data_IF_208936353570
#
_entry.id   IF_208936353570
#
_cell.length_a   1.000
_cell.length_b   1.000
_cell.length_c   1.000
_cell.angle_alpha   90.00
_cell.angle_beta   90.00
_cell.angle_gamma   90.00
#
_symmetry.space_group_name_H-M   'P 1'
#
loop_
_entity.id
_entity.type
_entity.pdbx_description
1 polymer ?
#
# COMPACT_ATOMS: atom_id res chain seq x y z
N UNK A 1 -31.35 1.87 -17.13
CA UNK A 1 -31.05 3.30 -16.37
C UNK A 1 -30.62 3.65 -15.18
N UNK A 2 -31.91 3.02 -14.26
CA UNK A 2 -31.88 3.51 -13.01
C UNK A 2 -30.81 3.10 -11.99
N UNK A 3 -30.40 1.29 -12.18
CA UNK A 3 -29.64 0.53 -12.08
C UNK A 3 -28.33 0.48 -11.86
N UNK A 4 -27.89 1.00 -13.33
CA UNK A 4 -26.72 1.24 -13.94
C UNK A 4 -25.98 2.70 -12.93
N UNK A 5 -27.17 3.69 -12.87
CA UNK A 5 -26.86 5.07 -12.61
C UNK A 5 -26.43 4.69 -10.62
N UNK A 6 -27.11 3.76 -10.33
CA UNK A 6 -26.65 3.34 -8.92
C UNK A 6 -25.46 2.70 -8.73
N UNK A 7 -25.37 2.04 -10.01
CA UNK A 7 -23.85 1.09 -9.76
C UNK A 7 -22.70 2.35 -10.17
N UNK A 8 -23.06 3.01 -11.29
CA UNK A 8 -21.80 4.01 -11.08
C UNK A 8 -21.64 4.96 -9.49
N UNK A 9 -22.72 5.09 -9.24
CA UNK A 9 -22.31 6.18 -7.84
C UNK A 9 -21.56 4.95 -6.87
N UNK A 10 -22.29 3.68 -6.81
CA UNK A 10 -21.57 3.28 -5.81
C UNK A 10 -19.99 2.68 -6.13
N UNK A 11 -19.47 2.52 -7.41
CA UNK A 11 -18.31 2.52 -7.95
C UNK A 11 -17.48 3.43 -7.53
N UNK A 12 -17.97 4.73 -7.72
CA UNK A 12 -17.45 6.00 -7.39
C UNK A 12 -17.24 5.96 -6.07
N UNK A 13 -18.05 6.06 -5.12
CA UNK A 13 -17.90 6.13 -3.74
C UNK A 13 -16.55 4.90 -3.21
N UNK A 14 -16.70 3.73 -3.44
CA UNK A 14 -15.71 3.05 -3.21
C UNK A 14 -13.55 3.64 -4.17
N UNK A 15 -14.07 4.07 -5.11
CA UNK A 15 -12.73 4.62 -5.74
C UNK A 15 -12.48 6.02 -4.94
N UNK A 16 -13.08 6.90 -4.50
CA UNK A 16 -12.61 8.04 -3.70
C UNK A 16 -12.45 7.24 -2.14
N UNK A 17 -13.02 6.42 -1.61
CA UNK A 17 -12.09 5.45 -0.17
C UNK A 17 -11.00 5.23 -1.05
N UNK A 18 -10.76 4.50 -2.08
CA UNK A 18 -9.29 4.15 -2.66
C UNK A 18 -8.62 5.73 -2.68
N UNK A 19 -9.00 6.70 -3.19
CA UNK A 19 -7.77 7.93 -3.30
C UNK A 19 -7.71 8.60 -1.73
N UNK A 20 -8.71 8.22 -1.16
CA UNK A 20 -8.28 8.46 0.41
C UNK A 20 -7.32 7.84 0.94
N UNK A 21 -7.02 6.68 0.74
CA UNK A 21 -6.64 5.82 1.38
C UNK A 21 -4.92 5.93 0.79
N UNK A 22 -5.18 6.60 -0.58
CA UNK A 22 -3.98 7.36 -0.76
C UNK A 22 -3.32 8.50 -0.55
N UNK A 23 -4.13 9.52 -0.46
CA UNK A 23 -3.99 10.58 0.09
C UNK A 23 -3.40 10.33 1.86
N UNK A 24 -3.89 9.44 2.21
CA UNK A 24 -3.66 8.91 3.72
C UNK A 24 -2.28 8.85 3.77
N UNK A 25 -1.68 8.31 2.93
CA UNK A 25 0.13 8.13 2.57
C UNK A 25 0.62 9.37 2.45
N UNK A 26 0.08 10.38 1.67
CA UNK A 26 0.34 11.54 1.68
C UNK A 26 0.34 12.14 2.75
N UNK A 27 -0.17 12.17 4.26
CA UNK A 27 -0.12 12.97 5.10
C UNK A 27 1.23 12.73 5.60
N UNK A 28 2.37 12.14 5.75
CA UNK A 28 3.98 11.59 5.83
C UNK A 28 4.21 12.44 4.90
N UNK A 29 3.70 13.12 3.91
CA UNK A 29 4.74 14.28 3.19
C UNK A 29 4.11 15.54 3.69
N UNK A 30 3.31 15.50 4.20
CA UNK A 30 2.69 17.03 5.02
C UNK A 30 3.59 17.04 6.35
N UNK A 31 3.70 16.16 6.84
CA UNK A 31 3.93 16.11 8.29
C UNK A 31 5.75 16.26 8.36
N UNK A 32 6.78 15.59 7.17
CA UNK A 32 7.93 15.05 7.04
C UNK A 32 8.30 16.64 6.14
N UNK A 33 7.55 17.02 5.61
CA UNK A 33 7.69 18.68 4.54
C UNK A 33 7.65 20.02 4.60
N UNK A 34 6.59 20.16 5.47
CA UNK A 34 5.74 21.23 5.78
C UNK A 34 5.81 21.57 7.75
N UNK A 35 5.15 20.56 7.87
CA UNK A 35 4.85 20.40 9.68
C UNK A 35 6.20 20.32 10.60
N UNK A 36 7.00 19.26 10.45
CA UNK A 36 8.13 19.08 11.24
C UNK A 36 9.22 19.89 10.66
N UNK A 37 9.79 20.65 9.61
CA UNK A 37 10.58 21.39 9.30
C UNK A 37 10.12 22.69 9.81
N UNK A 38 8.94 23.23 10.32
CA UNK A 38 8.49 24.39 10.84
C UNK A 38 8.75 24.31 12.51
N UNK A 39 8.69 22.72 12.49
CA UNK A 39 8.48 22.78 14.45
C UNK A 39 10.57 23.14 14.98
N UNK A 40 10.89 22.16 13.82
CA UNK A 40 12.23 21.74 14.13
C UNK A 40 13.64 22.69 13.86
N UNK A 41 13.01 23.44 12.28
CA UNK A 41 13.67 23.91 11.91
C UNK A 41 15.10 23.98 11.30
N UNK A 42 14.46 22.66 10.81
CA UNK A 42 15.41 21.65 9.59
C UNK A 42 14.82 20.88 8.90
N UNK A 43 15.84 20.27 7.59
CA UNK A 43 15.29 19.41 6.93
C UNK A 43 15.13 17.67 7.39
N UNK A 44 13.83 16.73 6.73
CA UNK A 44 14.01 15.01 7.40
C UNK A 44 15.31 14.62 7.00
N UNK A 45 16.25 14.98 6.36
CA UNK A 45 17.70 14.78 6.26
C UNK A 45 18.51 15.05 7.53
N UNK A 46 18.15 16.06 8.03
CA UNK A 46 19.12 16.30 9.41
C UNK A 46 18.41 15.96 10.76
N UNK A 47 17.49 15.56 10.70
CA UNK A 47 16.85 14.69 11.61
C UNK A 47 17.68 14.16 12.60
N UNK A 48 18.14 13.80 13.95
CA UNK A 48 18.61 13.07 15.04
C UNK A 48 17.95 11.78 15.34
N UNK A 49 18.25 10.65 15.46
CA UNK A 49 17.41 9.13 15.72
C UNK A 49 16.19 9.60 16.44
N UNK A 50 16.35 10.34 17.04
CA UNK A 50 14.68 10.66 18.01
C UNK A 50 13.98 11.67 17.09
N UNK A 51 14.67 12.24 16.48
CA UNK A 51 13.08 12.84 15.78
C UNK A 51 12.63 12.02 14.73
N UNK A 52 13.51 11.21 14.10
CA UNK A 52 13.49 10.49 13.26
C UNK A 52 12.20 9.37 13.33
N UNK A 53 12.97 8.79 14.91
CA UNK A 53 11.68 8.01 15.19
C UNK A 53 10.45 8.40 15.86
N UNK A 54 10.44 9.21 15.95
CA UNK A 54 9.08 10.60 16.42
C UNK A 54 8.33 10.58 15.24
N UNK A 55 9.17 10.97 14.16
CA UNK A 55 8.23 11.38 13.26
C UNK A 55 7.53 9.77 12.30
N UNK A 56 8.15 8.65 12.54
CA UNK A 56 7.78 7.27 12.17
C UNK A 56 6.27 6.90 13.17
N UNK A 57 7.09 7.55 14.45
CA UNK A 57 5.75 6.77 15.30
C UNK A 57 4.50 8.01 15.03
N UNK A 58 4.70 9.18 14.76
CA UNK A 58 3.28 9.87 14.41
C UNK A 58 2.82 9.57 12.81
N UNK A 59 3.57 9.00 12.28
CA UNK A 59 3.45 8.60 11.01
C UNK A 59 2.28 7.49 11.08
N UNK A 60 2.73 6.36 11.85
CA UNK A 60 1.95 5.46 12.27
C UNK A 60 0.33 5.44 12.89
N UNK A 61 0.68 6.50 13.86
CA UNK A 61 -1.00 6.89 14.26
C UNK A 61 -1.73 7.43 12.97
N UNK A 62 -1.72 8.38 12.79
CA UNK A 62 -2.21 9.23 11.64
C UNK A 62 -2.41 8.34 10.51
N UNK A 63 -1.80 7.05 9.94
CA UNK A 63 -2.13 6.33 9.17
C UNK A 63 -3.07 4.97 9.73
N UNK A 64 -2.90 4.48 11.07
CA UNK A 64 -4.11 3.73 11.99
C UNK A 64 -5.17 4.32 11.74
N UNK A 65 -5.07 5.64 12.10
CA UNK A 65 -6.36 6.57 12.51
C UNK A 65 -7.34 6.70 11.07
N UNK A 66 -6.46 7.18 10.04
CA UNK A 66 -7.18 6.95 8.63
C UNK A 66 -7.36 5.63 8.20
N UNK A 67 -6.62 4.73 8.58
CA UNK A 67 -7.28 3.31 8.21
C UNK A 67 -8.27 2.87 8.69
N UNK A 68 -8.64 3.36 9.89
CA UNK A 68 -9.68 2.60 10.90
C UNK A 68 -10.94 3.40 10.25
N UNK A 69 -10.83 5.00 10.14
CA UNK A 69 -12.01 5.55 9.43
C UNK A 69 -12.23 5.10 8.14
N UNK A 70 -11.16 4.51 7.14
CA UNK A 70 -11.74 4.22 5.63
C UNK A 70 -12.95 2.92 5.94
N UNK A 71 -11.98 1.90 7.02
CA UNK A 71 -12.68 0.60 7.18
C UNK A 71 -13.85 0.49 7.53
N UNK A 72 -14.43 1.94 8.75
CA UNK A 72 -15.76 2.06 9.70
C UNK A 72 -16.53 2.44 8.42
N UNK A 73 -16.00 3.44 7.54
CA UNK A 73 -16.74 3.97 6.68
C UNK A 73 -17.30 3.07 5.46
N UNK A 74 -16.41 1.93 5.14
CA UNK A 74 -16.91 1.11 4.21
C UNK A 74 -17.73 0.29 4.62
N UNK A 75 -17.69 -0.17 6.23
CA UNK A 75 -18.72 -1.00 6.77
C UNK A 75 -19.79 -0.74 7.00
N UNK A 76 -19.97 0.77 7.33
CA UNK A 76 -21.28 1.18 8.26
C UNK A 76 -21.98 1.88 7.11
N UNK A 77 -20.88 2.94 5.90
CA UNK A 77 -21.75 3.59 5.43
C UNK A 77 -22.19 2.53 3.49
N UNK A 78 -21.47 2.17 3.36
CA UNK A 78 -21.47 1.42 2.13
C UNK A 78 -21.75 -0.13 2.54
N UNK A 79 -22.11 -0.70 3.30
CA UNK A 79 -21.96 -2.79 3.84
C UNK A 79 -20.95 -3.31 3.10
N UNK A 80 -20.20 -2.57 3.35
CA UNK A 80 -18.81 -3.57 2.52
C UNK A 80 -17.94 -3.83 4.03
N UNK A 81 -17.43 -5.14 4.32
CA UNK A 81 -16.29 -5.33 5.51
C UNK A 81 -15.54 -6.22 4.98
N UNK A 82 -14.55 -5.63 4.84
CA UNK A 82 -12.72 -5.92 4.29
C UNK A 82 -12.63 -7.50 4.43
N UNK A 83 -13.15 -8.17 6.04
CA UNK A 83 -12.72 -8.94 6.59
C UNK A 83 -13.59 -10.04 6.58
N UNK A 84 -14.79 -9.95 5.65
CA UNK A 84 -15.21 -11.03 5.42
C UNK A 84 -15.07 -12.15 4.53
N UNK A 85 -14.37 -11.74 3.36
CA UNK A 85 -13.25 -12.58 3.13
C UNK A 85 -12.28 -13.61 3.41
N UNK A 86 -12.53 -14.78 3.68
CA UNK A 86 -12.32 -15.97 4.89
C UNK A 86 -11.68 -17.07 4.04
N UNK A 87 -12.21 -17.46 2.71
CA UNK A 87 -12.26 -18.78 2.18
C UNK A 87 -10.48 -18.92 1.88
N UNK A 88 -10.29 -20.36 2.31
CA UNK A 88 -8.83 -21.31 2.11
C UNK A 88 -8.79 -21.15 0.20
N UNK A 89 -7.67 -20.89 0.41
CA UNK A 89 -6.71 -20.76 -1.01
C UNK A 89 -6.46 -21.88 -1.69
N UNK A 90 -6.75 -22.63 -2.70
CA UNK A 90 -5.91 -23.98 -2.96
C UNK A 90 -4.33 -24.08 -3.44
N UNK A 91 -3.99 -25.34 -3.59
CA UNK A 91 -2.52 -25.48 -3.72
C UNK A 91 -1.90 -24.64 -4.90
N UNK A 92 -2.68 -24.78 -5.61
CA UNK A 92 -2.26 -23.59 -6.70
C UNK A 92 -2.59 -22.10 -6.60
N UNK A 93 -3.55 -21.83 -5.93
CA UNK A 93 -2.98 -20.10 -5.74
C UNK A 93 -2.01 -20.03 -4.90
N UNK A 94 -2.02 -21.02 -3.88
CA UNK A 94 -0.27 -20.96 -3.02
C UNK A 94 0.95 -20.37 -3.87
N UNK A 95 1.22 -21.76 -4.74
CA UNK A 95 2.03 -21.90 -5.56
C UNK A 95 2.53 -20.31 -6.56
N UNK A 96 1.06 -20.06 -6.90
CA UNK A 96 0.92 -18.29 -7.65
C UNK A 96 1.19 -17.53 -6.62
N UNK A 97 1.07 -17.66 -5.66
CA UNK A 97 1.08 -16.42 -4.25
C UNK A 97 2.92 -16.38 -4.03
N UNK A 98 3.45 -17.87 -4.16
CA UNK A 98 5.13 -17.50 -4.02
C UNK A 98 5.81 -16.82 -5.03
N UNK A 99 5.19 -17.41 -6.34
CA UNK A 99 5.92 -16.91 -7.35
C UNK A 99 5.52 -15.43 -7.63
N UNK A 100 5.01 -15.10 -7.35
CA UNK A 100 4.07 -13.56 -7.02
C UNK A 100 5.36 -12.59 -6.46
N UNK A 101 5.62 -13.01 -4.68
CA UNK A 101 6.88 -13.15 -3.99
C UNK A 101 7.92 -13.32 -4.56
N UNK A 102 8.29 -14.45 -5.37
CA UNK A 102 9.50 -14.30 -5.90
C UNK A 102 9.90 -13.53 -6.89
N UNK A 103 8.91 -13.22 -7.57
CA UNK A 103 9.15 -12.22 -8.77
C UNK A 103 9.63 -10.43 -8.09
N UNK A 104 8.56 -10.43 -7.26
CA UNK A 104 8.66 -8.82 -6.57
C UNK A 104 10.48 -8.82 -5.81
N UNK A 105 10.59 -10.30 -5.15
CA UNK A 105 12.07 -10.26 -4.46
C UNK A 105 13.24 -10.17 -5.52
N UNK A 106 12.88 -10.43 -6.94
CA UNK A 106 13.96 -10.19 -8.09
C UNK A 106 13.70 -8.80 -8.40
N UNK A 107 12.47 -7.86 -7.95
CA UNK A 107 12.38 -6.46 -8.96
C UNK A 107 13.06 -5.72 -7.83
N UNK A 108 12.73 -5.98 -6.84
CA UNK A 108 13.30 -5.22 -5.44
C UNK A 108 15.25 -5.32 -5.33
N UNK A 109 15.56 -6.55 -5.77
CA UNK A 109 16.81 -6.65 -5.72
C UNK A 109 17.76 -6.09 -6.81
N UNK A 110 16.85 -5.97 -7.99
CA UNK A 110 17.49 -5.05 -8.94
C UNK A 110 17.26 -3.89 -8.64
N UNK A 111 16.19 -3.08 -8.10
CA UNK A 111 15.81 -1.65 -8.15
C UNK A 111 17.01 -0.88 -6.34
N UNK A 112 17.15 -1.92 -5.82
CA UNK A 112 17.72 -1.91 -4.70
C UNK A 112 19.68 -2.22 -4.81
N UNK A 113 19.75 -2.63 -5.49
CA UNK A 113 21.35 -3.20 -6.07
C UNK A 113 21.73 -4.39 -4.97
N UNK A 114 20.88 -4.92 -4.49
CA UNK A 114 21.13 -5.86 -3.03
C UNK A 114 19.60 -6.38 -2.50
N UNK A 115 20.19 -7.42 -1.64
CA UNK A 115 19.07 -7.05 -0.13
C UNK A 115 18.73 -5.93 0.25
N UNK A 116 16.93 -5.40 0.08
CA UNK A 116 16.97 -4.38 0.35
C UNK A 116 16.96 -4.40 2.42
N UNK A 117 16.90 -5.39 2.65
CA UNK A 117 16.60 -5.63 4.09
C UNK A 117 18.15 -5.43 5.06
N UNK A 118 19.06 -5.95 4.39
CA UNK A 118 20.76 -5.76 4.75
C UNK A 118 20.92 -4.49 4.53
N UNK A 119 20.86 -3.45 3.33
CA UNK A 119 20.89 -2.60 2.81
C UNK A 119 20.40 -1.29 4.30
N UNK A 120 18.92 -1.43 4.75
CA UNK A 120 18.32 -0.93 5.45
C UNK A 120 19.17 -0.66 7.21
N UNK A 121 19.34 -2.19 7.56
CA UNK A 121 20.07 -2.32 8.52
C UNK A 121 21.23 -1.43 8.55
N UNK A 122 22.03 -1.94 7.74
CA UNK A 122 23.48 -0.99 7.88
C UNK A 122 23.49 0.26 7.51
N UNK A 123 22.18 0.90 7.31
CA UNK A 123 22.28 2.06 7.23
C UNK A 123 22.08 2.60 8.48
N UNK A 124 20.49 2.15 9.08
CA UNK A 124 19.74 2.72 10.12
C UNK A 124 20.57 2.35 11.22
N UNK A 125 21.11 1.13 11.20
CA UNK A 125 21.34 0.57 12.48
C UNK A 125 20.38 -0.37 13.09
N UNK A 126 20.10 -1.01 14.28
CA UNK A 126 19.42 -1.87 14.89
C UNK A 126 17.96 -1.09 15.06
N UNK A 127 18.11 0.28 15.99
CA UNK A 127 16.94 1.00 16.83
C UNK A 127 16.40 0.92 15.45
N UNK A 128 16.61 2.38 14.64
CA UNK A 128 16.10 2.98 13.71
C UNK A 128 15.41 1.68 12.51
N UNK A 129 16.06 0.48 12.69
CA UNK A 129 15.54 -0.23 11.45
C UNK A 129 14.10 -0.97 11.96
N UNK A 130 14.66 -1.08 13.31
CA UNK A 130 13.15 -1.71 14.19
C UNK A 130 12.15 -0.47 13.93
N UNK A 131 11.88 0.38 14.17
CA UNK A 131 10.86 1.61 13.97
C UNK A 131 10.72 1.64 12.74
N UNK A 132 11.51 1.34 11.15
CA UNK A 132 11.42 1.80 9.81
C UNK A 132 10.47 0.68 9.92
N UNK A 133 10.43 -1.01 10.19
CA UNK A 133 9.83 -2.31 10.13
C UNK A 133 8.42 -1.73 10.25
N UNK A 134 8.27 -1.39 11.96
CA UNK A 134 6.73 -1.21 11.96
C UNK A 134 6.08 0.03 11.35
N UNK A 135 7.03 1.11 11.18
CA UNK A 135 6.34 2.07 9.97
C UNK A 135 5.82 1.49 8.43
N UNK A 136 6.74 0.29 7.97
CA UNK A 136 6.40 -0.45 7.34
C UNK A 136 5.08 -1.34 7.36
N UNK A 137 4.68 -1.59 8.43
CA UNK A 137 3.39 -2.64 8.60
C UNK A 137 2.56 -1.31 8.34
N UNK A 138 2.42 -0.16 8.85
CA UNK A 138 1.14 0.81 8.59
C UNK A 138 0.94 1.20 7.36
N UNK A 139 2.19 1.36 6.67
CA UNK A 139 2.23 2.22 5.37
C UNK A 139 1.63 0.84 4.33
N UNK A 140 1.86 -0.35 4.74
CA UNK A 140 1.17 -1.62 4.25
C UNK A 140 -0.29 -1.64 4.27
N UNK A 141 -1.00 -1.55 5.59
CA UNK A 141 -2.19 -1.44 5.77
C UNK A 141 -3.07 -0.12 4.45
N UNK A 142 -2.32 0.91 4.15
CA UNK A 142 -2.71 2.03 3.13
C UNK A 142 -2.43 1.06 1.80
N UNK A 143 -1.61 0.79 1.34
CA UNK A 143 -1.26 -0.11 -0.26
C UNK A 143 -2.45 -1.18 -0.14
N UNK A 144 -2.74 -1.94 1.29
CA UNK A 144 -4.29 -2.63 0.95
C UNK A 144 -5.41 -2.36 0.95
N UNK A 145 -5.32 -1.07 1.73
CA UNK A 145 -6.63 -0.23 1.42
C UNK A 145 -7.35 0.37 0.02
N UNK A 146 -5.90 0.67 -0.64
CA UNK A 146 -5.97 1.68 -1.95
C UNK A 146 -6.52 0.30 -2.91
N UNK A 147 -5.51 -1.03 -2.78
CA UNK A 147 -6.03 -2.06 -3.44
C UNK A 147 -7.68 -2.67 -3.72
N UNK A 148 -7.98 -2.62 -2.15
CA UNK A 148 -9.28 -3.30 -1.85
C UNK A 148 -10.72 -2.69 -2.11
N UNK A 149 -10.20 -1.15 -1.90
CA UNK A 149 -11.78 -0.13 -2.49
C UNK A 149 -11.03 0.16 -3.97
N UNK A 150 -10.20 0.13 -4.83
CA UNK A 150 -9.90 0.16 -5.89
C UNK A 150 -10.46 -1.07 -6.55
N UNK A 151 -10.46 -2.30 -6.37
CA UNK A 151 -10.54 -3.64 -6.70
C UNK A 151 -12.07 -3.72 -7.12
N UNK A 152 -13.01 -3.03 -5.87
CA UNK A 152 -14.26 -3.30 -5.10
C UNK A 152 -14.90 -2.23 -6.48
N UNK A 153 -14.26 -0.94 -6.75
CA UNK A 153 -14.71 0.00 -7.42
C UNK A 153 -14.52 0.05 -9.05
N UNK A 154 -13.70 -1.24 -9.80
CA UNK A 154 -13.82 -1.69 -10.82
C UNK A 154 -14.35 -3.00 -11.13
N UNK A 155 -15.10 -3.48 -10.08
CA UNK A 155 -15.66 -4.80 -9.98
C UNK A 155 -16.99 -4.31 -10.22
N UNK A 156 -17.32 -2.93 -9.68
CA UNK A 156 -18.70 -2.62 -9.84
C UNK A 156 -18.90 -1.80 -10.76
N UNK A 157 -18.48 -1.04 -11.29
CA UNK A 157 -18.30 -0.48 -12.44
C UNK A 157 -18.24 -1.54 -14.06
N UNK A 158 -17.42 -2.39 -13.91
CA UNK A 158 -17.18 -3.10 -15.09
C UNK A 158 -17.81 -4.62 -15.23
N UNK A 159 -17.98 -5.14 -13.94
CA UNK A 159 -18.53 -6.34 -13.48
C UNK A 159 -17.59 -7.80 -13.77
N UNK A 160 -15.96 -7.09 -13.39
CA UNK A 160 -14.98 -7.82 -14.42
C UNK A 160 -14.17 -8.21 -12.48
N UNK A 161 -14.48 -9.53 -12.09
CA UNK A 161 -13.49 -9.57 -10.69
C UNK A 161 -12.03 -9.85 -10.78
N UNK A 162 -11.84 -10.55 -12.39
CA UNK A 162 -10.17 -11.04 -12.18
C UNK A 162 -9.79 -10.07 -13.05
N UNK A 163 -9.84 -8.98 -13.01
CA UNK A 163 -8.66 -7.80 -13.11
C UNK A 163 -8.41 -7.36 -11.96
N UNK A 164 -7.31 -7.36 -12.23
CA UNK A 164 -6.93 -6.40 -11.35
C UNK A 164 -6.38 -4.64 -11.09
N UNK A 165 -7.90 -4.48 -10.62
CA UNK A 165 -8.48 -3.13 -10.67
C UNK A 165 -7.32 -2.40 -9.28
N UNK A 166 -7.39 -2.91 -8.18
CA UNK A 166 -6.89 -2.64 -7.17
C UNK A 166 -5.19 -2.21 -7.30
N UNK A 167 -4.40 -3.46 -7.95
CA UNK A 167 -3.14 -3.44 -8.66
C UNK A 167 -3.08 -2.08 -9.61
N UNK A 168 -3.63 -1.69 -10.75
CA UNK A 168 -3.46 -0.91 -11.52
C UNK A 168 -3.57 0.57 -11.06
N UNK A 169 -4.68 0.80 -10.10
CA UNK A 169 -4.69 1.72 -9.22
C UNK A 169 -3.45 2.48 -8.34
N UNK A 170 -2.70 1.32 -7.39
CA UNK A 170 -1.69 1.52 -6.66
C UNK A 170 -0.25 1.62 -7.96
N UNK A 171 -0.16 1.02 -8.86
CA UNK A 171 0.60 1.00 -9.82
C UNK A 171 0.44 2.41 -10.97
N UNK A 172 -0.45 2.83 -10.65
CA UNK A 172 -0.11 4.38 -11.28
C UNK A 172 -0.43 6.02 -9.86
N UNK A 173 -0.77 5.49 -8.82
CA UNK A 173 -0.50 6.16 -7.91
C UNK A 173 0.65 6.20 -7.06
N UNK A 174 1.24 5.14 -6.50
CA UNK A 174 2.31 4.71 -5.83
C UNK A 174 3.36 4.40 -6.46
N UNK A 175 2.97 3.93 -7.82
CA UNK A 175 4.33 2.55 -8.35
C UNK A 175 4.83 4.04 -9.63
N UNK A 176 3.85 5.15 -10.03
CA UNK A 176 4.25 5.79 -10.80
C UNK A 176 5.21 7.62 -9.99
N UNK A 177 4.24 7.91 -9.00
CA UNK A 177 5.41 8.52 -7.70
C UNK A 177 6.98 8.47 -7.51
N UNK A 178 7.07 7.23 -7.68
CA UNK A 178 8.50 6.96 -7.35
C UNK A 178 9.05 7.29 -8.39
N UNK A 179 8.58 7.90 -10.14
CA UNK A 179 9.50 8.18 -10.74
C UNK A 179 9.79 10.30 -10.72
N UNK A 180 8.66 10.54 -9.76
CA UNK A 180 9.46 11.70 -9.29
C UNK A 180 9.85 11.81 -8.04
N UNK A 181 10.02 10.99 -7.23
CA UNK A 181 10.66 11.18 -5.77
C UNK A 181 11.95 10.39 -5.90
N UNK A 182 12.28 9.35 -6.91
CA UNK A 182 13.53 9.03 -6.84
C UNK A 182 14.39 9.12 -8.07
N UNK A 183 13.76 10.49 -8.85
CA UNK A 183 14.41 10.80 -9.82
C UNK A 183 14.73 9.75 -11.40
N UNK A 184 14.44 8.85 -11.30
CA UNK A 184 14.99 7.70 -12.03
C UNK A 184 13.75 7.06 -12.59
N UNK A 185 13.46 6.87 -14.30
CA UNK A 185 12.15 6.47 -14.63
C UNK A 185 12.65 4.90 -14.36
N UNK A 186 13.59 4.18 -14.15
CA UNK A 186 13.49 2.08 -14.56
C UNK A 186 12.64 2.26 -13.14
N UNK A 187 13.69 3.33 -11.68
CA UNK A 187 13.16 3.01 -10.47
C UNK A 187 11.18 2.70 -10.46
N UNK A 188 10.89 4.15 -11.06
CA UNK A 188 9.38 3.81 -11.40
C UNK A 188 8.87 2.68 -12.12
N UNK A 189 9.27 2.57 -12.77
CA UNK A 189 8.70 1.63 -14.35
C UNK A 189 8.84 0.09 -13.10
N UNK A 190 9.79 0.00 -12.28
CA UNK A 190 9.85 -1.29 -11.34
C UNK A 190 8.69 -1.47 -10.62
N UNK A 191 8.64 -0.28 -10.07
CA UNK A 191 7.48 0.20 -9.11
C UNK A 191 6.07 0.04 -9.33
N UNK A 192 6.09 0.70 -10.56
CA UNK A 192 4.74 0.40 -10.83
C UNK A 192 4.77 -1.10 -11.36
N UNK A 193 5.02 -1.82 -12.06
CA UNK A 193 4.92 -3.31 -12.26
C UNK A 193 4.83 -4.20 -10.39
N UNK A 194 5.45 -3.38 -9.36
CA UNK A 194 5.18 -3.89 -8.14
C UNK A 194 3.89 -3.92 -7.42
N UNK A 195 3.38 -2.54 -7.92
CA UNK A 195 2.04 -2.37 -7.83
C UNK A 195 1.12 -3.68 -8.64
N UNK A 196 1.10 -3.38 -9.43
CA UNK A 196 0.65 -4.40 -10.39
C UNK A 196 0.74 -5.72 -9.78
N UNK A 197 1.71 -6.31 -9.34
CA UNK A 197 1.67 -7.69 -8.73
C UNK A 197 1.24 -7.94 -6.98
N UNK A 198 0.89 -6.40 -6.74
CA UNK A 198 0.22 -6.56 -5.12
C UNK A 198 -1.45 -6.51 -5.65
N UNK A 199 -2.02 -6.49 -6.75
CA UNK A 199 -3.03 -6.39 -7.25
C UNK A 199 -3.36 -7.76 -7.42
N UNK A 200 -2.78 -8.20 -8.23
CA UNK A 200 -2.74 -10.02 -8.61
C UNK A 200 -2.83 -10.72 -7.16
N UNK A 201 -2.09 -10.49 -6.80
CA UNK A 201 -1.94 -11.28 -5.41
C UNK A 201 -2.87 -10.79 -4.25
N UNK A 202 -3.69 -10.07 -4.98
CA UNK A 202 -4.71 -10.06 -3.96
C UNK A 202 -5.89 -10.80 -4.34
N UNK A 203 -5.87 -10.49 -5.72
CA UNK A 203 -7.31 -11.43 -6.49
C UNK A 203 -6.52 -13.29 -6.30
N UNK A 204 -5.21 -13.64 -6.46
CA UNK A 204 -4.99 -15.33 -6.38
C UNK A 204 -4.70 -15.49 -5.08
N UNK A 205 -5.08 -14.71 -3.86
CA UNK A 205 -5.33 -15.01 -2.32
C UNK A 205 -7.07 -14.66 -2.16
N UNK A 206 -8.00 -14.74 -3.13
CA UNK A 206 -9.67 -14.99 -3.06
C UNK A 206 -9.77 -13.34 -1.81
N UNK A 207 -9.18 -12.49 -2.17
CA UNK A 207 -9.27 -11.39 -1.69
C UNK A 207 -9.30 -11.91 -0.18
N UNK A 208 -8.91 -12.52 0.19
CA UNK A 208 -8.62 -12.97 2.05
C UNK A 208 -7.46 -12.17 2.63
N UNK A 209 -7.86 -11.00 3.07
CA UNK A 209 -6.83 -9.76 3.69
C UNK A 209 -5.83 -10.91 4.88
N UNK A 210 -6.34 -12.00 5.37
CA UNK A 210 -5.18 -12.57 6.50
C UNK A 210 -4.69 -13.25 5.34
N UNK A 211 -4.51 -13.35 4.44
CA UNK A 211 -3.47 -14.03 3.44
C UNK A 211 -2.67 -12.61 2.45
N UNK A 212 -3.67 -11.86 2.33
CA UNK A 212 -2.64 -10.84 0.67
C UNK A 212 -2.11 -9.95 1.96
N UNK A 213 -2.25 -9.32 2.77
CA UNK A 213 -1.57 -8.58 3.85
C UNK A 213 -0.06 -8.71 3.87
N UNK A 214 0.21 -10.12 4.67
CA UNK A 214 1.39 -10.86 5.16
C UNK A 214 2.28 -10.91 4.02
N UNK A 215 1.34 -11.40 2.63
CA UNK A 215 2.74 -11.63 1.71
C UNK A 215 2.62 -10.18 0.69
N UNK A 216 1.82 -8.90 0.92
CA UNK A 216 2.39 -8.20 0.10
C UNK A 216 3.35 -7.00 1.27
N UNK A 217 2.98 -7.11 2.60
CA UNK A 217 4.23 -6.79 3.64
C UNK A 217 5.52 -7.80 3.26
N UNK A 218 5.72 -8.82 2.70
CA UNK A 218 6.80 -9.54 2.68
C UNK A 218 7.23 -8.84 1.43
N UNK A 219 6.58 -8.66 0.27
CA UNK A 219 6.66 -8.27 -1.19
C UNK A 219 7.10 -6.76 -1.33
N UNK A 220 6.53 -6.16 0.18
CA UNK A 220 6.90 -4.73 0.11
C UNK A 220 8.49 -4.28 0.71
N UNK A 221 9.00 -5.32 1.79
CA UNK A 221 9.77 -5.17 2.91
C UNK A 221 11.10 -5.97 2.33
N UNK A 222 10.87 -7.05 1.64
CA UNK A 222 11.73 -7.81 1.08
C UNK A 222 12.58 -7.41 -0.27
#
# INVERSE_FOLDING_TARGET
MVIEKNNFKNGFNFFCLSLCAFAGLGLEALLAFLIEPFIYGKSLNEFSITESILHWVLTCIIWAVVSLVLIKAAKKKYTFDIFSYKSSIGLQNWILCFVLLAISLVIKFISWNGFKVVKEFLSNGWLKFIFQYIYYLFETILFILIIVFAQRAGEVWFRKDNIPWGGILVALTWGLSHIFTKGELLIGILAFFGGLLYGILYLVSKKNIYIAYPLIFLMFVL
#
